data_IF_483302851677
#
_entry.id   IF_483302851677
#
_cell.length_a   1.000
_cell.length_b   1.000
_cell.length_c   1.000
_cell.angle_alpha   90.00
_cell.angle_beta   90.00
_cell.angle_gamma   90.00
#
_symmetry.space_group_name_H-M   'P 1'
#
loop_
_entity.id
_entity.type
_entity.pdbx_description
1 polymer ?
#
# COMPACT_ATOMS: atom_id res chain seq x y z
N UNK A 1 -9.16 -7.90 -10.11
CA UNK A 1 -8.06 -6.91 -10.12
C UNK A 1 -7.90 -5.57 -10.34
N UNK A 2 -7.46 -4.90 -9.77
CA UNK A 2 -6.95 -3.43 -10.50
C UNK A 2 -5.77 -2.86 -10.78
N UNK A 3 -5.67 -1.84 -11.92
CA UNK A 3 -4.95 -1.27 -12.25
C UNK A 3 -3.51 -1.00 -11.67
N UNK A 4 -2.43 -1.09 -11.08
CA UNK A 4 -1.60 -0.38 -10.70
C UNK A 4 -1.41 1.15 -10.99
N UNK A 5 -1.90 1.99 -12.08
CA UNK A 5 -1.84 3.02 -12.50
C UNK A 5 -3.47 3.66 -12.11
N UNK A 6 -2.96 5.13 -11.74
CA UNK A 6 -3.57 5.85 -11.15
C UNK A 6 -5.16 6.37 -12.59
N UNK A 7 -6.34 5.98 -11.52
CA UNK A 7 -7.46 5.78 -13.07
C UNK A 7 -7.16 6.82 -13.63
N UNK A 8 -7.55 7.31 -15.11
CA UNK A 8 -7.21 8.17 -15.92
C UNK A 8 -8.14 9.59 -15.59
N UNK A 9 -9.34 9.38 -15.13
CA UNK A 9 -10.00 10.75 -14.52
C UNK A 9 -9.57 11.37 -13.05
N UNK A 10 -8.68 10.30 -12.37
CA UNK A 10 -8.13 11.05 -10.99
C UNK A 10 -6.62 11.56 -11.50
N UNK A 11 -5.97 11.30 -12.87
CA UNK A 11 -4.51 11.99 -13.19
C UNK A 11 -4.89 13.02 -14.04
N UNK A 12 -6.18 13.11 -14.78
CA UNK A 12 -6.58 14.61 -15.40
C UNK A 12 -7.10 15.50 -14.38
N UNK A 13 -7.65 14.77 -13.35
CA UNK A 13 -7.83 15.78 -12.30
C UNK A 13 -6.34 16.75 -11.63
N UNK A 14 -5.36 15.72 -11.51
CA UNK A 14 -4.23 16.10 -10.50
C UNK A 14 -4.03 17.26 -11.63
N UNK A 15 -3.68 17.08 -12.94
CA UNK A 15 -2.83 17.40 -14.16
C UNK A 15 -3.60 18.91 -14.61
N UNK A 16 -4.97 19.09 -14.24
CA UNK A 16 -5.42 20.53 -14.60
C UNK A 16 -5.02 21.00 -13.09
N UNK A 17 -5.19 20.40 -11.71
CA UNK A 17 -4.70 21.08 -10.87
C UNK A 17 -3.24 22.16 -10.99
N UNK A 18 -2.24 21.64 -11.26
CA UNK A 18 -1.36 21.71 -11.63
C UNK A 18 -0.84 22.74 -12.63
N UNK A 19 -2.01 22.36 -13.63
CA UNK A 19 -1.91 23.74 -14.98
C UNK A 19 -1.76 25.15 -14.19
N UNK A 20 -1.20 26.03 -14.98
CA UNK A 20 -1.21 27.01 -14.05
C UNK A 20 0.21 27.42 -13.46
N UNK A 21 0.71 26.75 -12.55
CA UNK A 21 1.77 26.50 -11.89
C UNK A 21 2.89 26.45 -12.07
N UNK A 22 4.16 27.31 -11.87
CA UNK A 22 5.69 27.00 -12.26
C UNK A 22 5.79 25.50 -12.68
N UNK A 23 6.26 24.94 -12.93
CA UNK A 23 7.07 23.66 -13.00
C UNK A 23 8.17 23.64 -11.92
N UNK A 24 9.34 24.61 -12.49
CA UNK A 24 9.95 24.53 -12.11
C UNK A 24 9.58 24.57 -10.09
N UNK A 25 8.85 25.54 -9.99
CA UNK A 25 8.58 25.75 -8.56
C UNK A 25 8.05 24.58 -7.75
N UNK A 26 7.06 23.75 -8.55
CA UNK A 26 6.41 22.50 -8.64
C UNK A 26 7.49 21.53 -7.77
N UNK A 27 8.14 21.18 -8.79
CA UNK A 27 9.60 20.46 -8.48
C UNK A 27 10.08 20.92 -7.59
N UNK A 28 10.59 22.14 -7.00
CA UNK A 28 11.49 22.40 -6.11
C UNK A 28 10.31 21.87 -4.46
N UNK A 29 9.19 22.36 -4.42
CA UNK A 29 8.27 21.88 -3.46
C UNK A 29 8.44 20.33 -3.09
N UNK A 30 7.94 19.42 -4.22
CA UNK A 30 8.18 18.26 -4.10
C UNK A 30 9.52 17.46 -3.72
N UNK A 31 10.77 18.20 -4.23
CA UNK A 31 12.22 18.17 -4.14
C UNK A 31 12.48 18.13 -2.26
N UNK A 32 11.93 19.49 -1.62
CA UNK A 32 11.70 19.46 -0.58
C UNK A 32 10.99 19.14 0.23
N UNK A 33 9.60 18.26 0.40
CA UNK A 33 8.91 17.50 0.57
C UNK A 33 9.43 15.88 0.87
N UNK A 34 10.21 15.86 -0.09
CA UNK A 34 10.34 14.61 -0.50
C UNK A 34 12.01 14.48 0.42
N UNK A 35 12.37 15.13 0.93
CA UNK A 35 14.06 15.65 1.52
C UNK A 35 13.52 15.22 3.07
N UNK A 36 11.99 15.91 3.15
CA UNK A 36 11.81 15.58 4.72
C UNK A 36 11.50 14.53 5.45
N UNK A 37 10.78 13.32 4.04
CA UNK A 37 10.17 12.56 4.74
C UNK A 37 11.53 11.71 4.58
N UNK A 38 12.65 11.21 3.48
CA UNK A 38 13.72 11.01 3.72
C UNK A 38 14.33 10.74 4.88
N UNK A 39 14.15 12.06 5.87
CA UNK A 39 15.30 12.64 7.02
C UNK A 39 14.16 11.84 8.02
N UNK A 40 13.07 11.72 8.09
CA UNK A 40 12.25 11.30 9.33
C UNK A 40 11.34 11.79 9.39
N UNK A 41 11.44 12.91 8.45
CA UNK A 41 10.00 13.97 8.87
C UNK A 41 8.59 13.81 8.69
N UNK A 42 7.45 14.55 8.80
CA UNK A 42 5.90 14.10 8.20
C UNK A 42 5.27 15.34 7.15
N UNK A 43 4.48 14.97 7.25
CA UNK A 43 3.81 15.82 6.45
C UNK A 43 3.53 17.35 7.10
N UNK A 44 3.77 17.81 7.71
CA UNK A 44 3.93 18.84 8.52
C UNK A 44 4.32 19.96 7.59
N UNK A 45 5.42 19.74 6.77
CA UNK A 45 5.86 20.49 5.66
C UNK A 45 5.26 21.03 4.53
N UNK A 46 3.71 20.12 4.37
CA UNK A 46 3.04 20.83 3.14
C UNK A 46 2.13 21.80 4.18
N UNK A 47 2.43 22.81 3.45
CA UNK A 47 1.62 24.08 4.49
C UNK A 47 0.49 24.64 3.72
N UNK A 48 0.49 24.45 1.81
CA UNK A 48 -0.19 25.04 0.98
C UNK A 48 -0.73 24.18 0.11
N UNK A 49 -1.92 24.71 -0.76
CA UNK A 49 -2.24 23.88 -1.39
C UNK A 49 -1.28 23.62 -2.93
N UNK A 50 -0.33 24.37 -2.80
CA UNK A 50 0.58 24.32 -4.38
C UNK A 50 1.94 23.08 -3.73
N UNK A 51 1.77 23.12 -2.37
CA UNK A 51 2.79 21.97 -1.67
C UNK A 51 2.20 20.64 -1.74
N UNK A 52 0.51 20.59 -1.47
CA UNK A 52 -0.03 19.45 -2.01
C UNK A 52 -0.70 18.68 -3.11
N UNK A 53 -0.60 20.02 -4.02
CA UNK A 53 -0.57 19.73 -5.50
C UNK A 53 0.65 18.68 -5.87
N UNK A 54 1.98 19.62 -5.42
CA UNK A 54 3.36 18.80 -6.14
C UNK A 54 3.41 17.46 -5.26
N UNK A 55 3.21 17.56 -4.27
CA UNK A 55 3.38 16.51 -3.47
C UNK A 55 2.44 15.28 -4.20
N UNK A 56 0.83 15.26 -4.44
CA UNK A 56 0.20 14.24 -4.69
C UNK A 56 0.84 14.00 -6.54
N UNK A 57 1.29 15.04 -7.30
CA UNK A 57 1.63 14.80 -8.35
C UNK A 57 3.07 13.78 -8.03
N UNK A 58 3.61 13.79 -7.31
CA UNK A 58 4.92 12.71 -7.34
C UNK A 58 4.71 11.29 -6.83
N UNK A 59 3.91 11.75 -5.56
CA UNK A 59 3.93 10.57 -4.81
C UNK A 59 2.59 9.68 -4.70
N UNK A 60 1.37 10.26 -5.07
CA UNK A 60 0.47 9.32 -5.27
C UNK A 60 0.08 8.83 -6.32
N UNK A 61 1.03 8.25 -7.35
CA UNK A 61 1.19 6.99 -8.43
C UNK A 61 1.60 6.23 -7.63
N UNK A 62 2.72 6.29 -7.12
CA UNK A 62 3.41 5.35 -6.60
C UNK A 62 2.83 4.46 -5.28
N UNK A 63 1.90 6.02 -4.17
CA UNK A 63 0.89 5.07 -3.04
C UNK A 63 -0.06 4.44 -3.64
N UNK A 64 -0.52 5.25 -4.89
CA UNK A 64 -1.76 3.80 -5.17
C UNK A 64 -1.40 3.16 -5.79
N UNK A 65 -0.16 2.91 -6.76
CA UNK A 65 0.05 1.19 -6.98
C UNK A 65 0.33 0.26 -5.90
N UNK A 66 1.12 0.56 -4.85
CA UNK A 66 1.44 -0.06 -3.74
C UNK A 66 -0.01 -0.46 -2.69
N UNK A 67 -1.34 0.28 -2.93
CA UNK A 67 -1.87 -0.06 -2.13
C UNK A 67 -2.72 -0.81 -3.28
N UNK A 68 -2.93 -0.75 -4.22
CA UNK A 68 -3.89 -1.51 -5.89
C UNK A 68 -2.62 -2.71 -5.60
N UNK A 69 -1.57 -2.96 -5.61
CA UNK A 69 -0.56 -4.49 -5.55
C UNK A 69 -1.54 -5.22 -4.51
N UNK A 70 -1.01 -4.30 -3.16
CA UNK A 70 -1.84 -4.68 -1.31
C UNK A 70 -3.10 -5.42 -1.74
N UNK A 71 -4.07 -4.49 -2.05
CA UNK A 71 -5.61 -5.14 -2.19
C UNK A 71 -5.87 -6.01 -3.59
N UNK A 72 -4.88 -5.86 -4.51
CA UNK A 72 -5.17 -7.18 -5.66
C UNK A 72 -4.58 -8.84 -4.68
N UNK A 73 -3.76 -8.54 -4.02
CA UNK A 73 -3.52 -9.72 -3.13
C UNK A 73 -4.54 -9.83 -1.80
N UNK A 74 -5.12 -9.14 -1.50
CA UNK A 74 -6.02 -9.23 -0.39
C UNK A 74 -7.67 -9.99 -1.30
N UNK A 75 -7.70 -9.51 -2.67
CA UNK A 75 -9.15 -9.97 -3.66
C UNK A 75 -8.65 -11.91 -3.64
N UNK A 76 -7.18 -12.16 -3.29
CA UNK A 76 -7.05 -13.79 -4.16
C UNK A 76 -7.20 -14.19 -2.26
N UNK A 77 -6.99 -13.78 -1.66
CA UNK A 77 -7.40 -14.17 -0.44
C UNK A 77 -8.27 -14.40 0.18
N UNK A 78 -9.21 -13.57 -0.66
CA UNK A 78 -10.49 -13.32 0.01
C UNK A 78 -11.44 -13.01 -0.91
N UNK A 79 -11.50 -13.88 -1.92
CA UNK A 79 -12.48 -13.52 -2.93
C UNK A 79 -13.68 -12.82 -2.98
N UNK A 80 -14.54 -13.09 -2.25
CA UNK A 80 -15.68 -13.44 -1.79
C UNK A 80 -16.12 -11.57 -1.32
N UNK A 81 -14.87 -11.41 -0.22
CA UNK A 81 -14.72 -9.75 0.65
C UNK A 81 -15.32 -9.14 -0.40
N UNK A 82 -16.88 -8.28 0.49
CA UNK A 82 -17.12 -6.97 -0.45
C UNK A 82 -17.66 -6.56 0.53
N UNK A 83 -16.83 -5.21 0.46
CA UNK A 83 -16.95 -4.17 2.14
C UNK A 83 -17.85 -3.19 1.52
N UNK A 84 -18.61 -2.95 2.46
CA UNK A 84 -19.48 -1.50 2.72
C UNK A 84 -19.25 -0.51 2.76
N UNK A 85 -18.09 -0.75 3.87
CA UNK A 85 -17.57 0.52 4.15
C UNK A 85 -16.13 0.47 4.30
N UNK A 86 -15.58 1.81 4.47
CA UNK A 86 -14.30 2.09 4.01
C UNK A 86 -13.83 3.40 5.17
N UNK A 87 -12.65 2.90 5.82
CA UNK A 87 -12.04 4.18 6.95
C UNK A 87 -9.99 4.14 6.52
N UNK A 88 -10.12 4.96 6.04
CA UNK A 88 -8.51 5.68 5.12
C UNK A 88 -8.29 6.13 6.50
N UNK A 89 -7.00 5.90 6.93
CA UNK A 89 -6.13 6.39 7.87
C UNK A 89 -5.07 6.83 7.98
N UNK A 90 -4.70 8.24 8.00
CA UNK A 90 -3.68 9.05 7.42
C UNK A 90 -3.99 8.85 6.05
N UNK A 91 -5.00 9.73 5.90
CA UNK A 91 -5.34 9.05 4.22
C UNK A 91 -4.44 10.31 3.29
N UNK A 92 -4.10 11.45 3.63
CA UNK A 92 -3.48 12.42 2.73
C UNK A 92 -4.36 13.23 1.70
N UNK A 93 -3.76 12.98 0.33
CA UNK A 93 -5.26 13.41 -0.74
C UNK A 93 -6.11 12.33 -1.35
N UNK A 94 -6.04 11.36 -0.25
CA UNK A 94 -7.25 10.10 -0.31
C UNK A 94 -6.39 8.95 -1.12
N UNK A 95 -5.49 8.86 -1.52
CA UNK A 95 -4.99 7.91 -2.06
C UNK A 95 -5.66 6.86 -1.97
N UNK A 96 -5.62 6.22 -0.82
CA UNK A 96 -6.10 4.27 -0.42
C UNK A 96 -7.54 4.36 -0.54
N UNK A 97 -8.21 5.54 -0.62
CA UNK A 97 -9.84 5.84 -0.80
C UNK A 97 -10.05 6.03 -2.49
N UNK A 98 -9.10 6.25 -2.74
CA UNK A 98 -9.21 6.18 -4.50
C UNK A 98 -9.02 4.69 -5.23
N UNK A 99 -7.79 4.05 -3.92
CA UNK A 99 -7.38 2.71 -4.46
C UNK A 99 -8.70 1.55 -4.24
N UNK A 100 -9.19 1.56 -3.11
CA UNK A 100 -10.42 0.98 -2.65
C UNK A 100 -11.65 0.98 -3.29
N UNK A 101 -11.81 2.41 -3.65
CA UNK A 101 -13.08 2.21 -4.48
C UNK A 101 -12.94 2.03 -6.22
N UNK A 102 -12.10 1.54 -6.58
CA UNK A 102 -11.84 0.87 -7.61
C UNK A 102 -11.60 -0.70 -7.50
N UNK A 103 -11.05 -0.92 -6.54
CA UNK A 103 -11.26 -2.14 -6.13
C UNK A 103 -12.67 -3.16 -5.42
N UNK A 104 -13.07 -2.56 -4.88
CA UNK A 104 -14.75 -3.08 -4.17
C UNK A 104 -15.56 -2.04 -4.93
N UNK A 105 -16.43 -2.38 -5.75
CA UNK A 105 -18.13 -1.97 -6.29
C UNK A 105 -18.75 -2.12 -5.04
N UNK A 106 -18.87 -2.47 -4.23
CA UNK A 106 -19.91 -2.82 -3.44
C UNK A 106 -18.91 -1.76 -2.05
N UNK A 107 -18.24 -1.10 -1.72
CA UNK A 107 -18.40 0.36 -1.33
C UNK A 107 -19.46 1.39 -1.57
N UNK A 108 -20.18 1.53 -0.55
CA UNK A 108 -21.52 2.47 -0.58
C UNK A 108 -20.90 3.79 0.63
N UNK A 109 -20.17 3.83 1.86
CA UNK A 109 -19.21 4.62 2.67
C UNK A 109 -17.85 4.89 2.68
N UNK A 110 -17.52 5.90 2.58
CA UNK A 110 -16.31 6.66 2.53
C UNK A 110 -15.78 7.40 3.75
N UNK A 111 -15.18 7.03 4.86
CA UNK A 111 -14.84 8.21 5.95
C UNK A 111 -12.74 8.04 5.43
N UNK A 112 -12.85 9.34 5.85
CA UNK A 112 -11.13 9.29 5.49
C UNK A 112 -10.52 10.05 7.06
N UNK A 113 -9.52 10.29 7.61
CA UNK A 113 -8.87 10.88 8.13
C UNK A 113 -7.01 11.56 8.54
N UNK A 114 -6.85 12.73 8.68
CA UNK A 114 -5.85 13.18 8.52
C UNK A 114 -5.19 14.26 9.65
N UNK A 115 -4.17 14.52 9.97
CA UNK A 115 -3.50 15.80 10.50
C UNK A 115 -3.40 16.94 9.72
N UNK A 116 -3.32 16.54 8.17
CA UNK A 116 -2.90 17.84 7.67
C UNK A 116 -4.20 18.59 6.44
N UNK A 117 -4.18 19.87 6.54
CA UNK A 117 -5.26 20.34 6.42
C UNK A 117 -5.27 20.79 4.65
N UNK A 118 -4.22 20.83 3.82
CA UNK A 118 -3.89 21.20 2.88
C UNK A 118 -3.69 19.52 1.94
N UNK A 119 -3.96 18.75 2.66
CA UNK A 119 -3.89 17.59 2.41
C UNK A 119 -5.43 16.93 2.11
N UNK A 120 -5.90 17.48 2.85
CA UNK A 120 -7.57 17.56 3.25
C UNK A 120 -8.23 17.91 2.22
N UNK A 121 -7.70 19.60 2.46
CA UNK A 121 -8.76 19.88 0.95
C UNK A 121 -8.25 19.89 -0.24
N UNK A 122 -6.91 18.87 -0.60
CA UNK A 122 -7.09 18.63 -2.03
C UNK A 122 -7.59 17.24 -2.12
N UNK A 123 -7.75 16.18 -0.87
CA UNK A 123 -8.75 15.18 -1.41
C UNK A 123 -9.98 15.50 -1.43
N UNK A 124 -10.47 16.15 -0.96
CA UNK A 124 -12.08 16.64 -0.91
C UNK A 124 -12.35 17.25 -1.98
N UNK A 125 -11.44 18.14 -2.77
CA UNK A 125 -11.57 18.83 -4.33
C UNK A 125 -11.57 17.85 -5.61
N UNK A 126 -10.45 16.52 -5.09
CA UNK A 126 -10.40 15.16 -5.99
C UNK A 126 -11.52 14.30 -5.70
N UNK A 127 -12.34 13.82 -4.65
CA UNK A 127 -13.52 13.49 -4.31
C UNK A 127 -14.73 14.07 -5.15
N UNK A 128 -14.62 15.37 -4.88
CA UNK A 128 -15.85 16.16 -5.71
C UNK A 128 -15.92 15.59 -7.67
N UNK A 129 -14.72 15.49 -7.64
CA UNK A 129 -14.81 15.14 -9.24
C UNK A 129 -14.81 13.72 -9.31
N UNK A 130 -14.75 13.04 -8.22
CA UNK A 130 -15.13 11.30 -8.81
C UNK A 130 -16.43 10.48 -7.92
N UNK A 131 -17.47 10.02 -8.97
CA UNK A 131 -18.10 9.60 -9.39
C UNK A 131 -18.68 8.99 -7.50
N UNK A 132 -17.64 8.23 -7.47
CA UNK A 132 -17.29 7.10 -6.39
C UNK A 132 -17.14 7.68 -5.26
N UNK A 133 -16.39 8.41 -5.10
CA UNK A 133 -16.28 8.92 -3.83
C UNK A 133 -16.92 9.96 -3.15
N UNK A 134 -17.89 11.00 -4.49
CA UNK A 134 -18.10 12.46 -4.17
C UNK A 134 -18.91 12.42 -2.37
N UNK A 135 -19.53 11.16 -1.91
CA UNK A 135 -19.67 11.50 -0.51
C UNK A 135 -18.85 11.12 0.67
N UNK A 136 -17.41 11.59 -0.01
CA UNK A 136 -16.48 11.05 1.23
C UNK A 136 -16.46 12.03 2.13
N UNK A 137 -16.61 11.09 3.38
CA UNK A 137 -16.27 12.31 4.68
C UNK A 137 -14.63 12.60 4.85
N UNK A 138 -14.36 13.72 5.51
CA UNK A 138 -13.09 13.67 5.86
C UNK A 138 -12.72 14.80 7.11
N UNK A 139 -12.21 13.79 8.36
CA UNK A 139 -12.00 14.00 9.67
C UNK A 139 -10.45 14.93 9.63
N UNK A 140 -10.41 16.31 10.22
CA UNK A 140 -9.25 16.38 10.79
C UNK A 140 -8.99 16.52 11.74
N UNK A 141 -7.56 15.74 11.99
CA UNK A 141 -7.06 16.13 14.00
C UNK A 141 -6.20 14.59 13.47
N UNK A 142 -5.68 14.25 14.48
CA UNK A 142 -4.40 13.41 15.13
C UNK A 142 -4.96 12.02 15.12
N UNK A 143 -4.51 11.46 14.38
CA UNK A 143 -5.18 9.48 13.82
C UNK A 143 -5.88 9.21 15.17
N UNK A 144 -5.10 8.93 16.54
CA UNK A 144 -5.15 8.58 17.34
C UNK A 144 -6.86 8.96 18.63
N UNK A 145 -6.44 10.35 18.17
CA UNK A 145 -7.79 11.21 18.96
C UNK A 145 -9.03 10.49 18.12
N UNK A 146 -9.14 10.69 16.72
CA UNK A 146 -9.91 10.73 15.85
C UNK A 146 -10.72 8.98 15.56
N UNK A 147 -9.79 8.54 15.81
CA UNK A 147 -9.83 7.13 15.90
C UNK A 147 -10.69 6.29 17.16
N UNK A 148 -10.33 6.90 18.54
CA UNK A 148 -11.40 7.02 19.54
C UNK A 148 -12.79 7.12 19.22
N UNK A 149 -13.19 8.08 18.28
CA UNK A 149 -14.66 8.33 18.07
C UNK A 149 -14.99 7.37 16.22
N UNK A 150 -14.26 7.16 15.57
CA UNK A 150 -14.39 6.48 14.77
C UNK A 150 -15.56 5.58 14.48
N UNK A 151 -16.55 5.15 13.73
CA UNK A 151 -17.38 3.93 14.02
C UNK A 151 -16.46 3.01 12.55
N UNK A 152 -16.88 1.56 13.45
CA UNK A 152 -16.19 0.55 12.67
C UNK A 152 -16.09 0.49 11.38
N UNK A 153 -15.53 -0.06 10.35
CA UNK A 153 -15.47 0.01 8.65
C UNK A 153 -15.41 -1.78 8.40
N UNK A 154 -15.62 -2.10 7.59
CA UNK A 154 -15.51 -3.72 6.75
C UNK A 154 -13.89 -3.52 6.28
N UNK A 155 -13.67 -2.30 5.56
CA UNK A 155 -12.11 -2.07 4.96
C UNK A 155 -11.40 -0.89 6.03
N UNK A 156 -10.63 -1.13 6.80
CA UNK A 156 -9.83 -0.16 7.40
C UNK A 156 -8.44 -0.02 6.63
N UNK A 157 -7.34 1.27 5.65
CA UNK A 157 -6.54 1.15 5.50
C UNK A 157 -6.04 2.23 6.52
N UNK A 158 -4.49 1.98 6.27
CA UNK A 158 -3.38 2.69 6.87
C UNK A 158 -2.14 2.65 6.41
N UNK A 159 -1.83 3.52 5.09
CA UNK A 159 -0.89 3.43 3.56
C UNK A 159 0.18 4.90 3.90
N UNK A 160 1.52 4.42 4.64
CA UNK A 160 2.31 5.03 4.21
C UNK A 160 2.37 6.14 5.63
N UNK A 161 1.90 5.84 6.90
CA UNK A 161 1.15 6.92 7.73
C UNK A 161 2.08 6.43 9.61
N UNK A 162 2.15 4.64 9.81
CA UNK A 162 2.56 4.93 10.53
C UNK A 162 4.55 4.77 11.44
N UNK A 163 4.39 4.80 9.72
CA UNK A 163 6.36 5.44 9.79
C UNK A 163 6.80 6.95 10.68
N UNK A 164 5.11 8.33 10.38
CA UNK A 164 5.53 9.27 10.88
C UNK A 164 5.26 9.07 12.50
N UNK A 165 4.72 7.72 13.29
CA UNK A 165 5.07 8.06 14.87
C UNK A 165 5.53 7.64 15.43
N UNK A 166 5.62 7.47 16.59
CA UNK A 166 7.00 7.19 17.64
C UNK A 166 6.63 5.96 18.42
N UNK A 167 6.92 5.02 18.32
CA UNK A 167 7.06 3.44 19.09
C UNK A 167 6.28 3.43 19.75
N UNK A 168 5.51 4.47 20.60
CA UNK A 168 4.59 3.82 21.56
C UNK A 168 3.33 4.45 20.74
N UNK A 169 3.13 5.77 20.13
CA UNK A 169 2.52 6.14 19.59
C UNK A 169 1.80 4.95 18.48
N UNK A 170 2.46 4.53 17.51
CA UNK A 170 2.17 3.64 16.59
C UNK A 170 1.75 2.28 17.27
N UNK A 171 2.44 1.31 18.11
CA UNK A 171 1.89 0.63 19.01
C UNK A 171 0.09 1.01 19.42
N UNK A 172 -0.32 2.17 20.08
CA UNK A 172 -1.44 2.43 20.60
C UNK A 172 -2.52 2.70 19.03
N UNK A 173 -1.82 3.21 18.10
CA UNK A 173 -2.41 3.43 16.79
C UNK A 173 -2.79 1.57 15.97
N UNK A 174 -1.84 1.20 16.53
CA UNK A 174 -2.39 -0.16 15.66
C UNK A 174 -3.68 -1.19 16.15
N UNK A 175 -3.37 -1.33 17.70
CA UNK A 175 -4.32 -1.58 18.07
C UNK A 175 -5.92 -0.70 17.91
N UNK A 176 -5.57 0.50 17.88
CA UNK A 176 -7.30 1.11 17.82
C UNK A 176 -7.75 1.50 16.27
N UNK A 177 -6.84 0.91 14.93
CA UNK A 177 -7.07 0.45 13.97
C UNK A 177 -7.92 -1.22 13.96
N UNK A 178 -6.86 -2.00 14.37
CA UNK A 178 -7.49 -3.14 14.27
C UNK A 178 -9.51 -3.10 15.25
N UNK A 179 -9.46 -2.02 16.30
CA UNK A 179 -10.76 -1.91 16.78
C UNK A 179 -11.36 -0.92 16.35
N UNK A 180 -11.20 -0.60 15.15
CA UNK A 180 -12.44 -0.08 14.20
C UNK A 180 -12.39 -0.58 13.25
N UNK A 181 -11.78 -2.13 12.94
CA UNK A 181 -12.07 -3.04 12.12
C UNK A 181 -13.03 -4.18 12.37
N UNK A 182 -14.05 -4.01 11.38
CA UNK A 182 -15.15 -5.42 11.29
C UNK A 182 -14.53 -6.57 10.33
N UNK A 183 -13.99 -6.18 9.18
CA UNK A 183 -13.40 -7.17 7.99
C UNK A 183 -11.82 -7.26 7.92
N UNK A 184 -11.36 -6.19 7.47
CA UNK A 184 -9.86 -6.23 6.78
C UNK A 184 -9.24 -5.03 6.92
N UNK A 185 -8.11 -4.98 8.21
CA UNK A 185 -7.26 -4.01 8.37
C UNK A 185 -6.02 -4.13 7.20
N UNK A 186 -5.53 -3.18 6.39
CA UNK A 186 -4.51 -2.99 5.38
C UNK A 186 -3.87 -2.27 5.61
N UNK A 187 -2.32 -2.62 6.28
CA UNK A 187 -1.10 -1.41 6.45
C UNK A 187 -0.38 -1.75 5.70
N UNK A 188 0.20 -0.88 5.15
CA UNK A 188 1.18 -0.81 4.39
C UNK A 188 2.31 0.56 4.39
N UNK A 189 3.06 0.24 3.94
CA UNK A 189 4.96 1.17 4.33
C UNK A 189 5.67 1.20 3.12
N UNK A 190 6.89 1.85 2.91
CA UNK A 190 7.82 2.08 2.27
C UNK A 190 8.58 0.55 2.41
N UNK A 191 8.99 -0.36 1.47
CA UNK A 191 9.82 -1.36 1.21
C UNK A 191 11.28 -1.55 1.55
N UNK A 192 11.68 -0.42 2.80
CA UNK A 192 12.89 -0.44 3.11
C UNK A 192 12.99 -1.11 4.80
N UNK A 193 14.36 -1.68 5.34
CA UNK A 193 14.32 -2.66 6.14
C UNK A 193 13.34 -1.79 7.79
N UNK A 194 13.33 -0.84 7.26
CA UNK A 194 12.97 -0.08 8.98
C UNK A 194 10.88 -0.08 8.50
N UNK A 195 10.55 0.02 7.40
CA UNK A 195 9.08 -0.32 6.82
C UNK A 195 8.56 -1.52 7.05
N UNK A 196 9.84 -2.67 6.74
CA UNK A 196 9.48 -3.94 6.94
C UNK A 196 9.51 -3.85 8.65
N UNK A 197 10.19 -3.62 9.17
CA UNK A 197 9.90 -3.80 11.22
C UNK A 197 9.11 -3.51 11.46
N UNK A 198 8.20 -2.07 10.84
CA UNK A 198 7.26 -1.70 11.39
C UNK A 198 6.18 -2.71 11.30
N UNK A 199 5.75 -2.94 9.59
CA UNK A 199 4.69 -4.34 9.38
C UNK A 199 4.83 -5.64 9.70
N UNK A 200 6.48 -6.15 10.50
CA UNK A 200 6.20 -7.19 11.67
C UNK A 200 5.99 -7.11 12.85
N UNK A 201 6.30 -5.91 13.31
CA UNK A 201 6.02 -5.37 14.89
C UNK A 201 3.77 -5.29 14.38
N UNK A 202 3.81 -4.67 13.45
CA UNK A 202 2.00 -4.41 13.63
C UNK A 202 1.76 -6.22 13.09
N UNK A 203 2.31 -6.40 12.49
CA UNK A 203 1.60 -8.29 12.12
C UNK A 203 1.46 -9.06 13.30
N UNK A 204 2.93 -9.10 14.12
CA UNK A 204 2.91 -9.95 15.24
C UNK A 204 2.37 -9.92 16.35
N UNK A 205 1.93 -7.99 16.72
CA UNK A 205 0.89 -7.56 18.03
C UNK A 205 -0.32 -7.94 17.60
N UNK A 206 -0.79 -8.11 15.96
CA UNK A 206 -2.58 -8.34 15.87
C UNK A 206 -2.32 -9.68 15.78
N UNK A 207 -1.93 -10.30 15.76
CA UNK A 207 -1.94 -12.17 15.90
C UNK A 207 -2.05 -12.19 16.82
N UNK A 208 -1.29 -11.65 17.55
CA UNK A 208 -1.58 -11.95 19.10
C UNK A 208 -2.65 -11.72 19.93
N UNK A 209 -3.46 -10.59 19.12
CA UNK A 209 -4.72 -10.33 19.30
C UNK A 209 -6.23 -11.41 19.01
N UNK A 210 -5.67 -12.03 18.62
CA UNK A 210 -6.47 -12.95 17.23
C UNK A 210 -6.72 -12.29 16.01
N UNK A 211 -6.46 -11.29 15.28
CA UNK A 211 -6.54 -11.14 14.02
C UNK A 211 -5.57 -12.63 12.93
N UNK A 212 -5.75 -12.25 11.74
CA UNK A 212 -6.00 -13.72 10.97
C UNK A 212 -5.18 -13.12 9.85
N UNK A 213 -3.64 -13.06 9.39
CA UNK A 213 -3.61 -13.27 8.42
C UNK A 213 -4.13 -13.44 6.61
N UNK A 214 -4.13 -12.56 6.21
CA UNK A 214 -4.79 -12.70 4.80
C UNK A 214 -3.87 -12.88 3.85
N UNK A 215 -3.00 -11.52 3.68
CA UNK A 215 -1.97 -11.15 3.04
C UNK A 215 -0.81 -10.84 3.44
N UNK A 216 0.72 -10.58 2.64
CA UNK A 216 1.09 -11.33 1.74
C UNK A 216 1.56 -12.57 2.54
N UNK A 217 1.52 -13.18 3.48
CA UNK A 217 2.42 -14.24 4.17
C UNK A 217 1.49 -15.83 3.98
N UNK A 218 2.00 -16.66 3.38
CA UNK A 218 1.02 -17.85 3.42
C UNK A 218 0.65 -18.38 4.73
N UNK A 219 1.61 -17.71 5.90
CA UNK A 219 1.37 -18.46 7.21
C UNK A 219 1.09 -17.42 8.65
N UNK A 220 1.06 -17.85 9.81
CA UNK A 220 1.09 -17.19 11.03
C UNK A 220 2.21 -17.46 11.90
N UNK A 221 2.81 -17.92 11.65
CA UNK A 221 4.39 -18.60 12.32
C UNK A 221 4.89 -16.97 12.60
N UNK A 222 6.04 -17.17 13.35
CA UNK A 222 6.96 -16.18 13.11
C UNK A 222 7.70 -15.38 11.85
N UNK A 223 8.08 -14.85 11.49
CA UNK A 223 8.78 -14.37 10.46
C UNK A 223 9.69 -15.03 10.05
N UNK A 224 10.70 -15.79 9.22
CA UNK A 224 11.53 -16.67 8.83
C UNK A 224 12.53 -15.87 8.57
N UNK A 225 12.30 -14.70 7.99
CA UNK A 225 13.67 -13.71 7.40
C UNK A 225 14.10 -13.08 8.98
N UNK A 226 15.96 -13.13 8.83
CA UNK A 226 16.56 -12.16 9.49
C UNK A 226 17.40 -11.10 9.12
N UNK A 227 17.89 -10.13 9.18
CA UNK A 227 19.01 -9.27 9.25
C UNK A 227 19.81 -9.91 8.32
N UNK A 228 20.35 -9.67 7.13
CA UNK A 228 20.32 -8.44 6.60
C UNK A 228 18.92 -8.35 5.64
N UNK A 229 18.43 -9.61 5.79
CA UNK A 229 16.93 -9.80 4.79
C UNK A 229 16.14 -9.19 4.94
N UNK A 230 14.77 -8.90 3.97
CA UNK A 230 13.16 -8.56 4.47
C UNK A 230 12.73 -8.59 3.13
N UNK A 231 10.98 -9.08 3.57
CA UNK A 231 10.23 -9.08 2.78
C UNK A 231 9.94 -7.64 2.34
N UNK A 232 9.37 -7.52 0.96
CA UNK A 232 9.08 -6.24 0.16
C UNK A 232 8.85 -6.81 -0.91
N UNK A 233 7.59 -5.87 -1.53
CA UNK A 233 7.20 -6.28 -2.99
C UNK A 233 7.61 -4.95 -3.60
N UNK A 234 7.46 -4.90 -5.55
CA UNK A 234 8.02 -4.16 -6.71
C UNK A 234 6.51 -3.83 -6.87
N UNK A 235 6.60 -2.61 -7.39
CA UNK A 235 5.40 -2.62 -8.46
C UNK A 235 5.56 -1.38 -9.56
N UNK A 236 6.08 -1.80 -10.62
CA UNK A 236 6.04 -0.83 -11.48
C UNK A 236 5.05 0.04 -12.26
N UNK A 237 4.66 1.37 -12.32
CA UNK A 237 4.37 2.33 -12.76
C UNK A 237 4.49 2.97 -13.28
N UNK A 238 3.66 3.64 -14.41
CA UNK A 238 4.10 4.22 -15.57
C UNK A 238 4.60 5.96 -14.54
N UNK A 239 5.38 6.74 -15.12
CA UNK A 239 5.48 8.36 -15.14
C UNK A 239 4.45 9.42 -16.13
N UNK A 240 3.90 9.95 -15.73
CA UNK A 240 3.16 10.93 -16.49
C UNK A 240 4.22 11.80 -16.88
N UNK A 241 4.25 12.89 -17.95
CA UNK A 241 5.09 13.79 -18.40
C UNK A 241 5.02 15.11 -16.85
N UNK A 242 4.45 15.17 -16.16
CA UNK A 242 4.08 16.08 -15.39
C UNK A 242 5.12 15.64 -14.29
N UNK A 243 5.01 14.49 -13.98
CA UNK A 243 5.69 13.52 -12.77
C UNK A 243 6.99 13.01 -13.56
N UNK A 244 7.25 13.08 -14.32
CA UNK A 244 8.98 12.75 -14.96
C UNK A 244 9.05 15.00 -14.67
N UNK A 245 9.08 15.22 -14.95
CA UNK A 245 9.25 16.59 -14.63
C UNK A 245 9.51 17.37 -13.92
N UNK A 246 8.86 17.17 -12.31
CA UNK A 246 8.64 17.61 -11.32
C UNK A 246 10.07 16.85 -10.50
N UNK A 247 10.25 15.45 -10.59
CA UNK A 247 10.92 14.73 -10.24
C UNK A 247 12.32 14.85 -11.20
N UNK A 248 12.96 15.47 -12.04
CA UNK A 248 13.79 15.48 -13.18
C UNK A 248 14.05 14.30 -13.17
N UNK A 249 13.25 13.44 -14.11
CA UNK A 249 13.55 12.23 -14.20
C UNK A 249 12.99 11.73 -15.69
N UNK A 250 13.98 11.18 -16.25
CA UNK A 250 14.33 10.74 -17.67
C UNK A 250 13.76 9.60 -17.87
N UNK A 251 13.62 8.14 -17.13
CA UNK A 251 13.14 7.08 -17.60
C UNK A 251 11.21 7.25 -17.20
N UNK A 252 10.47 6.61 -18.31
CA UNK A 252 9.14 6.67 -18.19
C UNK A 252 8.36 5.80 -17.50
N UNK A 253 8.78 5.44 -16.39
CA UNK A 253 8.70 3.99 -15.34
C UNK A 253 9.25 4.94 -13.91
N UNK A 254 8.68 4.04 -12.97
CA UNK A 254 9.26 4.05 -11.32
C UNK A 254 8.58 2.58 -10.87
N UNK A 255 9.60 1.78 -9.69
CA UNK A 255 9.53 0.90 -9.32
C UNK A 255 9.35 1.30 -7.79
N UNK A 256 8.04 1.70 -7.42
CA UNK A 256 7.80 1.90 -5.71
C UNK A 256 7.78 0.04 -5.35
N UNK A 257 8.83 0.34 -4.43
CA UNK A 257 9.13 -0.68 -2.88
C UNK A 257 8.14 -0.41 -1.85
N UNK A 258 7.06 -1.32 -1.26
CA UNK A 258 6.68 -1.45 -0.28
C UNK A 258 6.59 -2.61 0.29
N UNK A 259 6.03 -2.48 1.96
CA UNK A 259 5.90 -3.87 2.50
C UNK A 259 4.43 -3.65 3.14
N UNK A 260 3.72 -4.42 3.21
CA UNK A 260 2.21 -4.71 3.27
C UNK A 260 1.87 -5.83 4.45
N UNK A 261 0.59 -5.58 5.01
CA UNK A 261 -0.28 -6.88 6.16
C UNK A 261 -1.14 -6.38 5.47
N UNK A 262 -2.10 -7.52 5.71
CA UNK A 262 -3.32 -7.46 5.62
C UNK A 262 -4.34 -8.57 6.54
N UNK A 263 -4.90 -8.08 7.61
CA UNK A 263 -5.29 -9.16 9.01
C UNK A 263 -6.42 -8.82 8.61
N UNK A 264 -7.56 -9.95 9.37
CA UNK A 264 -8.62 -10.29 9.14
C UNK A 264 -9.54 -10.69 10.34
N UNK A 265 -10.65 -10.32 10.62
CA UNK A 265 -11.16 -10.91 11.89
C UNK A 265 -11.79 -12.11 11.40
N UNK A 266 -11.89 -12.56 10.80
CA UNK A 266 -11.98 -14.07 10.44
C UNK A 266 -10.97 -14.85 9.35
N UNK A 267 -10.80 -16.43 9.30
CA UNK A 267 -9.09 -16.79 8.28
C UNK A 267 -9.81 -16.40 6.99
N UNK A 268 -8.70 -15.94 6.35
CA UNK A 268 -8.70 -15.72 4.91
C UNK A 268 -9.54 -17.44 4.34
N UNK A 269 -10.50 -16.99 3.23
CA UNK A 269 -10.79 -18.19 2.15
C UNK A 269 -9.48 -19.08 1.82
N UNK A 270 -8.53 -18.58 1.23
CA UNK A 270 -7.65 -18.92 0.00
C UNK A 270 -6.10 -18.56 0.86
N UNK A 271 -5.26 -19.71 0.90
CA UNK A 271 -3.89 -19.07 1.13
C UNK A 271 -3.20 -19.61 0.23
N UNK A 272 -2.24 -19.13 -0.41
CA UNK A 272 -1.03 -19.87 -1.10
C UNK A 272 -0.14 -20.47 -0.70
N UNK A 273 -0.09 -21.64 -1.37
CA UNK A 273 1.70 -22.48 -0.45
C UNK A 273 2.80 -21.94 0.06
N UNK A 274 2.63 -21.24 -0.99
CA UNK A 274 3.99 -20.27 -1.00
C UNK A 274 4.41 -18.78 -1.66
N UNK A 275 5.03 -17.82 -1.01
CA UNK A 275 5.02 -16.32 -1.76
C UNK A 275 6.20 -16.23 -2.09
N UNK A 276 6.41 -15.33 -3.46
CA UNK A 276 7.74 -15.40 -4.29
C UNK A 276 8.08 -14.24 -3.54
N UNK A 277 9.35 -13.99 -3.01
CA UNK A 277 9.96 -13.22 -2.26
C UNK A 277 10.69 -12.23 -3.37
N UNK A 278 11.10 -12.70 -4.02
CA UNK A 278 12.38 -12.05 -5.15
C UNK A 278 11.80 -12.20 -6.73
N UNK A 279 12.15 -11.18 -7.50
CA UNK A 279 12.21 -11.72 -8.37
C UNK A 279 12.65 -12.90 -9.23
N UNK A 280 12.01 -14.21 -9.66
CA UNK A 280 12.34 -15.25 -9.81
C UNK A 280 13.72 -15.31 -11.60
N UNK A 281 14.82 -16.03 -10.95
CA UNK A 281 15.36 -16.19 -12.32
C UNK A 281 15.29 -16.98 -12.81
N UNK A 282 15.02 -16.79 -14.44
CA UNK A 282 14.85 -17.70 -15.31
C UNK A 282 16.13 -17.88 -16.50
N UNK A 283 16.37 -19.27 -16.50
CA UNK A 283 17.93 -19.57 -17.35
C UNK A 283 17.06 -20.83 -18.38
N UNK A 284 18.32 -20.85 -19.22
CA UNK A 284 18.03 -22.11 -20.17
C UNK A 284 17.98 -23.37 -19.61
N UNK A 285 18.63 -23.69 -17.92
CA UNK A 285 18.78 -24.78 -17.18
C UNK A 285 17.92 -25.05 -16.20
N UNK A 286 17.37 -23.82 -15.93
CA UNK A 286 16.21 -23.66 -14.60
C UNK A 286 15.22 -22.22 -13.86
N UNK A 287 14.76 -22.70 -13.13
CA UNK A 287 14.21 -21.38 -12.65
C UNK A 287 14.80 -21.80 -11.10
N UNK A 288 15.09 -20.24 -10.65
CA UNK A 288 15.38 -20.43 -8.99
C UNK A 288 14.58 -19.10 -8.70
N UNK A 289 13.95 -19.47 -7.56
CA UNK A 289 13.04 -18.31 -6.84
C UNK A 289 13.08 -18.96 -5.30
N UNK A 290 13.12 -17.39 -4.87
CA UNK A 290 13.15 -17.60 -2.80
C UNK A 290 11.78 -17.19 -2.74
N UNK A 291 11.04 -18.42 -1.84
CA UNK A 291 9.79 -18.71 -1.45
C UNK A 291 9.37 -18.74 -0.41
N UNK A 292 8.71 -18.20 0.37
CA UNK A 292 7.90 -17.63 1.96
C UNK A 292 7.19 -19.01 1.94
N UNK A 293 6.81 -20.09 2.41
CA UNK A 293 6.52 -21.14 2.06
C UNK A 293 5.00 -21.14 3.62
N UNK A 294 4.34 -21.91 3.08
CA UNK A 294 2.93 -22.04 4.48
C UNK A 294 3.85 -22.68 5.92
N UNK A 295 4.54 -23.74 6.00
CA UNK A 295 5.07 -24.19 6.60
C UNK A 295 6.05 -23.41 7.54
N UNK A 296 5.76 -22.15 7.46
CA UNK A 296 6.42 -20.67 8.01
C UNK A 296 8.26 -20.59 7.81
N UNK A 297 8.60 -21.58 6.54
CA UNK A 297 10.02 -21.51 5.89
C UNK A 297 10.57 -20.91 4.83
N UNK A 298 11.24 -20.14 4.68
CA UNK A 298 11.93 -19.50 3.85
C UNK A 298 13.13 -20.05 3.07
N UNK A 299 13.62 -20.00 1.75
CA UNK A 299 13.87 -20.77 1.15
C UNK A 299 14.19 -20.31 -0.27
N UNK A 300 15.37 -20.55 -1.02
CA UNK A 300 16.01 -20.53 -2.14
C UNK A 300 15.48 -21.78 -3.01
N UNK A 301 14.70 -21.89 -3.59
CA UNK A 301 14.57 -23.37 -4.58
C UNK A 301 14.84 -23.31 -5.81
N UNK A 302 15.15 -24.34 -6.50
CA UNK A 302 16.00 -24.16 -7.92
C UNK A 302 15.57 -25.73 -8.50
N UNK A 303 14.23 -25.56 -9.49
CA UNK A 303 13.60 -26.11 -10.17
C UNK A 303 14.38 -26.30 -11.60
N UNK A 304 14.46 -27.52 -12.15
CA UNK A 304 15.30 -27.91 -13.22
C UNK A 304 14.96 -27.61 -14.45
N UNK A 305 14.96 -27.42 -15.79
CA UNK A 305 14.11 -27.56 -16.86
C UNK A 305 13.45 -28.65 -17.11
N UNK A 306 14.15 -30.24 -16.85
CA UNK A 306 13.99 -31.44 -16.69
C UNK A 306 12.71 -31.91 -15.84
N UNK A 307 12.06 -31.12 -15.28
CA UNK A 307 10.98 -30.97 -14.46
C UNK A 307 9.97 -30.16 -15.54
N UNK A 308 9.62 -30.74 -16.49
CA UNK A 308 8.88 -29.67 -17.47
C UNK A 308 7.66 -29.38 -16.87
N UNK A 309 6.43 -29.83 -15.42
CA UNK A 309 5.52 -29.29 -15.04
C UNK A 309 5.68 -27.99 -14.44
N UNK A 310 6.54 -28.45 -13.19
CA UNK A 310 6.95 -27.53 -12.14
C UNK A 310 7.66 -26.04 -12.70
N UNK A 311 8.73 -26.41 -13.78
CA UNK A 311 9.70 -25.44 -14.79
C UNK A 311 8.46 -24.50 -15.47
N UNK A 312 7.34 -25.34 -16.26
CA UNK A 312 6.51 -24.32 -16.93
C UNK A 312 5.45 -23.44 -15.73
N UNK A 313 5.63 -23.87 -15.05
CA UNK A 313 4.85 -22.60 -14.13
C UNK A 313 5.32 -21.50 -13.19
N UNK A 314 6.89 -22.28 -13.02
CA UNK A 314 8.10 -21.37 -11.93
C UNK A 314 8.27 -20.42 -12.99
N UNK A 315 8.30 -20.32 -14.43
CA UNK A 315 9.13 -20.19 -15.77
C UNK A 315 8.22 -18.50 -15.73
N UNK A 316 6.77 -18.41 -15.06
CA UNK A 316 5.67 -17.67 -15.11
C UNK A 316 5.44 -16.34 -13.74
N UNK A 317 6.30 -17.19 -13.01
CA UNK A 317 6.13 -16.73 -11.34
C UNK A 317 6.75 -15.33 -11.58
N UNK A 318 6.16 -14.21 -10.81
CA UNK A 318 6.57 -12.53 -10.44
C UNK A 318 6.95 -12.60 -8.83
N UNK A 319 7.37 -11.88 -8.71
CA UNK A 319 8.38 -11.08 -7.72
C UNK A 319 6.46 -10.85 -6.85
N UNK A 320 5.78 -10.95 -5.84
CA UNK A 320 4.81 -11.32 -5.17
C UNK A 320 3.61 -12.00 -4.92
N UNK A 321 3.65 -12.96 -5.94
CA UNK A 321 2.96 -13.86 -6.33
C UNK A 321 2.87 -14.79 -5.43
N UNK A 322 1.60 -15.60 -5.07
CA UNK A 322 0.97 -16.65 -4.08
C UNK A 322 1.01 -17.74 -5.39
N UNK A 323 1.68 -18.74 -5.01
CA UNK A 323 1.95 -19.89 -5.65
C UNK A 323 1.80 -21.30 -4.96
N UNK A 324 1.53 -22.12 -5.54
CA UNK A 324 1.81 -23.80 -5.27
C UNK A 324 3.40 -24.38 -5.75
N UNK A 325 4.09 -24.39 -4.48
CA UNK A 325 5.89 -25.17 -4.33
C UNK A 325 5.43 -26.39 -5.28
N UNK A 326 6.72 -26.57 -5.73
CA UNK A 326 7.06 -27.74 -6.46
C UNK A 326 6.55 -29.10 -5.40
#
# INVERSE_FOLDING_TARGET
MISPDLPAALKSALEARLHGQSRRDAGERAGRISASYRSGGNSGTITSEADAIAYATVRMPATYAAVAASLNALMQANPDFAPASLLDVGAGPGTASFAAAEAFSSLASYSAMDSNPALRSLAMALADDATRLRGLTYALGPARTLLDRAERADLVIASYMIGELTEVERAATIDALLARTNGTLLIVEPGTPAGYQRIIAARDRLIATGAHVAAPCPHAAACPLIAPDWCHFVQRLARSRAHRELKGADVPFEDEKFSFIALTRQPASQRPGARVLAQPLVTKVGATAKLCRADGTAAVVSIPRRDKPAFAAARRWDWGDGVTPP
#
